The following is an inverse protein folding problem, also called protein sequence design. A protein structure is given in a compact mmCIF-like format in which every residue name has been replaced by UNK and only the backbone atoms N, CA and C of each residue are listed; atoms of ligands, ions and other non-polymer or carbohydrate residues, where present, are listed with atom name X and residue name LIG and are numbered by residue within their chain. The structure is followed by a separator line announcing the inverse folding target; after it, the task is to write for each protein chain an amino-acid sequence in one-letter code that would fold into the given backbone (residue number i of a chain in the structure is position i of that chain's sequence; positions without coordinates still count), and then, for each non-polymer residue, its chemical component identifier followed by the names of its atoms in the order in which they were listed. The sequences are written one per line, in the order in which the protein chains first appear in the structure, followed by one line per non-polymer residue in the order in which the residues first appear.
data_IF_935115749697
#
_entry.id   IF_935115749697
#
_cell.length_a   1.000
_cell.length_b   1.000
_cell.length_c   1.000
_cell.angle_alpha   90.00
_cell.angle_beta   90.00
_cell.angle_gamma   90.00
#
_symmetry.space_group_name_H-M   'P 1'
#
loop_
_entity.id
_entity.type
_entity.pdbx_description
1 polymer ?
#
# COMPACT_ATOMS: atom_id res chain seq x y z
N UNK A 1 -27.52 5.49 9.67
CA UNK A 1 -26.16 4.95 9.73
C UNK A 1 -25.88 4.77 10.90
N UNK A 2 -25.49 3.55 11.44
CA UNK A 2 -25.15 3.11 12.82
C UNK A 2 -23.79 3.89 13.38
N UNK A 3 -23.90 4.31 14.14
CA UNK A 3 -22.57 5.24 14.60
C UNK A 3 -21.56 3.99 15.01
N UNK A 4 -21.23 2.85 14.51
CA UNK A 4 -20.17 2.43 14.73
C UNK A 4 -19.44 2.31 13.77
N UNK A 5 -19.53 2.76 12.16
CA UNK A 5 -18.93 2.90 10.98
C UNK A 5 -17.97 3.76 11.19
N UNK A 6 -18.43 5.02 11.72
CA UNK A 6 -17.20 6.21 11.67
C UNK A 6 -16.26 6.20 12.39
N UNK A 7 -15.86 4.77 13.19
CA UNK A 7 -14.97 4.81 14.18
C UNK A 7 -13.40 3.82 13.24
N UNK A 8 -13.58 3.62 12.47
CA UNK A 8 -12.98 2.48 11.67
C UNK A 8 -11.93 2.75 10.45
N UNK A 9 -13.31 3.98 10.16
CA UNK A 9 -12.88 4.33 8.82
C UNK A 9 -10.94 5.21 8.69
N UNK A 10 -10.50 6.09 9.75
CA UNK A 10 -9.69 6.63 10.02
C UNK A 10 -8.47 6.16 10.22
N UNK A 11 -8.42 4.40 10.53
CA UNK A 11 -7.54 3.62 10.99
C UNK A 11 -7.27 2.56 9.74
N UNK A 12 -8.35 2.73 8.56
CA UNK A 12 -7.54 1.51 7.92
C UNK A 12 -7.82 2.01 6.66
N UNK A 13 -8.39 3.34 6.12
CA UNK A 13 -8.11 4.09 4.76
C UNK A 13 -7.39 5.53 4.62
N UNK A 14 -5.95 5.05 3.84
CA UNK A 14 -5.12 6.38 3.79
C UNK A 14 -5.66 7.68 4.05
N UNK A 15 -5.63 8.65 4.55
CA UNK A 15 -5.59 10.13 4.27
C UNK A 15 -5.53 10.56 2.77
N UNK A 16 -6.29 11.44 2.29
CA UNK A 16 -5.82 11.85 1.21
C UNK A 16 -4.76 12.66 0.89
N UNK A 17 -4.01 13.55 2.27
CA UNK A 17 -2.56 14.51 1.96
C UNK A 17 -1.96 12.98 2.50
N UNK A 18 -2.00 12.42 3.03
CA UNK A 18 -0.78 11.11 3.18
C UNK A 18 -0.67 10.58 1.27
N UNK A 19 -1.97 10.38 1.08
CA UNK A 19 -1.58 9.61 -0.33
C UNK A 19 -0.87 10.87 -1.41
N UNK A 20 -1.75 11.83 -1.27
CA UNK A 20 -0.78 12.96 -2.28
C UNK A 20 0.83 12.39 -2.41
N UNK A 21 1.38 13.17 -0.84
CA UNK A 21 2.59 13.16 -0.37
C UNK A 21 3.24 11.60 -0.69
N UNK A 22 2.73 10.86 -0.56
CA UNK A 22 2.96 9.24 -0.82
C UNK A 22 3.50 8.98 -2.26
N UNK A 23 2.21 9.53 -3.19
CA UNK A 23 2.16 9.42 -4.44
C UNK A 23 3.34 10.27 -5.49
N UNK A 24 3.56 11.68 -4.35
CA UNK A 24 4.51 12.57 -5.13
C UNK A 24 5.99 11.98 -4.77
N UNK A 25 5.94 11.71 -3.67
CA UNK A 25 7.42 10.37 -3.34
C UNK A 25 7.62 9.70 -4.21
N UNK A 26 6.62 8.71 -4.56
CA UNK A 26 6.91 7.26 -5.54
C UNK A 26 7.28 7.51 -6.75
N UNK A 27 6.43 8.76 -7.39
CA UNK A 27 6.52 9.11 -8.88
C UNK A 27 7.50 9.91 -9.02
N UNK A 28 8.21 10.62 -7.78
CA UNK A 28 9.50 11.82 -8.02
C UNK A 28 10.56 11.60 -8.18
N UNK A 29 10.97 10.07 -8.51
CA UNK A 29 12.36 9.48 -9.15
C UNK A 29 13.02 9.28 -10.35
N UNK A 30 13.75 8.41 -10.72
CA UNK A 30 14.44 8.43 -11.92
C UNK A 30 13.88 7.52 -12.92
N UNK A 31 11.93 7.49 -12.72
CA UNK A 31 11.81 6.35 -13.79
C UNK A 31 10.68 7.48 -14.20
N UNK A 32 10.72 7.64 -15.40
CA UNK A 32 9.80 8.16 -16.51
C UNK A 32 8.55 7.56 -16.01
N UNK A 33 8.01 6.28 -16.24
CA UNK A 33 6.42 5.80 -16.04
C UNK A 33 6.69 4.75 -15.42
N UNK A 34 6.73 5.02 -13.85
CA UNK A 34 6.93 4.14 -12.59
C UNK A 34 5.47 3.18 -12.37
N UNK A 35 6.01 2.27 -12.26
CA UNK A 35 5.11 1.23 -11.57
C UNK A 35 4.58 1.38 -10.22
N UNK A 36 3.77 1.66 -9.26
CA UNK A 36 3.54 1.89 -8.40
C UNK A 36 2.38 0.28 -7.48
N UNK A 37 3.24 -0.27 -6.80
CA UNK A 37 2.52 -1.27 -5.85
C UNK A 37 1.90 -0.87 -4.41
N UNK A 38 0.72 -0.75 -4.31
CA UNK A 38 -0.07 -1.07 -3.10
C UNK A 38 -0.45 -2.02 -2.83
N UNK A 39 0.41 -2.51 -1.39
CA UNK A 39 -0.05 -3.66 -0.34
C UNK A 39 -0.96 -3.78 0.39
N UNK A 40 -1.85 -4.27 0.01
CA UNK A 40 -3.25 -4.14 1.01
C UNK A 40 -4.24 -2.84 0.89
N UNK A 41 -4.23 -2.73 -0.69
CA UNK A 41 -5.11 -1.89 -1.39
C UNK A 41 -6.33 -0.95 -0.71
N UNK A 42 -7.05 -2.11 -0.10
CA UNK A 42 -8.71 -1.59 0.57
C UNK A 42 -9.48 -1.38 -0.42
N UNK A 43 -9.94 -0.63 -0.59
CA UNK A 43 -11.11 0.06 -1.69
C UNK A 43 -10.32 1.07 -2.69
N UNK A 44 -8.69 1.21 -2.65
CA UNK A 44 -8.08 1.74 -3.73
C UNK A 44 -7.48 2.85 -3.51
N UNK A 45 -8.10 3.97 -2.66
CA UNK A 45 -8.06 4.94 -2.60
C UNK A 45 -6.70 5.18 -2.88
N UNK A 46 -5.35 5.46 -2.64
CA UNK A 46 -4.38 5.70 -2.68
C UNK A 46 -3.96 5.46 -3.99
N UNK A 47 -4.60 4.13 -4.93
CA UNK A 47 -4.29 4.41 -6.64
C UNK A 47 -5.10 4.98 -6.95
N UNK A 48 -6.37 5.48 -6.60
CA UNK A 48 -7.04 6.23 -7.31
C UNK A 48 -6.69 7.96 -7.31
N UNK A 49 -6.24 8.32 -5.99
CA UNK A 49 -5.52 9.59 -5.89
C UNK A 49 -4.24 9.53 -6.40
N UNK A 50 -3.19 8.87 -6.48
CA UNK A 50 -2.12 8.41 -7.71
C UNK A 50 -2.44 8.88 -8.57
N UNK A 51 -3.13 7.77 -9.39
CA UNK A 51 -3.44 7.85 -11.27
C UNK A 51 -4.31 9.34 -11.22
N UNK A 52 -4.99 10.08 -10.42
CA UNK A 52 -5.49 11.31 -11.43
C UNK A 52 -4.48 12.23 -10.80
N UNK A 53 -3.55 12.21 -10.28
CA UNK A 53 -2.08 13.19 -10.53
C UNK A 53 -1.12 12.68 -10.98
N UNK A 54 -0.79 11.86 -11.57
CA UNK A 54 0.31 11.36 -11.86
C UNK A 54 -0.03 10.29 -13.47
N UNK A 55 -0.44 10.95 -14.49
CA UNK A 55 -1.42 10.23 -15.68
C UNK A 55 -0.17 9.46 -16.33
N UNK A 56 1.24 9.61 -16.18
CA UNK A 56 2.37 8.49 -16.49
C UNK A 56 3.08 7.68 -15.69
N UNK A 57 2.24 7.27 -14.59
CA UNK A 57 2.41 6.63 -13.74
C UNK A 57 1.63 5.61 -13.26
N UNK A 58 1.83 4.29 -13.12
CA UNK A 58 0.95 3.01 -12.77
C UNK A 58 0.76 2.51 -11.77
N UNK A 59 -0.60 2.77 -11.19
CA UNK A 59 -1.30 2.10 -9.88
C UNK A 59 -1.83 0.55 -9.94
N UNK A 60 -1.18 -0.12 -9.44
CA UNK A 60 -1.72 -1.72 -8.91
C UNK A 60 -1.97 -1.43 -7.27
N UNK A 61 -3.13 -1.64 -7.04
CA UNK A 61 -3.41 -2.07 -5.69
C UNK A 61 -3.92 -3.70 -5.67
N UNK A 62 -3.27 -4.11 -4.75
CA UNK A 62 -3.89 -5.90 -4.03
C UNK A 62 -4.29 -5.80 -3.05
N UNK A 63 -5.38 -6.46 -3.09
CA UNK A 63 -6.15 -6.44 -1.73
C UNK A 63 -6.78 -8.36 -1.60
N UNK A 64 -6.78 -8.96 -0.60
CA UNK A 64 -7.49 -10.03 -0.42
C UNK A 64 -9.06 -10.33 -0.22
N UNK A 65 -9.72 -8.92 0.05
CA UNK A 65 -11.29 -9.30 0.65
C UNK A 65 -11.94 -9.10 -0.53
N UNK A 66 -12.70 -9.51 -0.94
CA UNK A 66 -13.37 -10.16 -1.67
C UNK A 66 -14.12 -8.09 -2.05
N UNK A 67 -14.63 -8.07 -0.97
CA UNK A 67 -16.04 -7.05 -1.01
C UNK A 67 -15.55 -5.54 -0.94
N UNK A 68 -13.64 -5.40 -0.43
CA UNK A 68 -12.85 -4.11 -0.76
C UNK A 68 -12.65 -4.00 -2.09
N UNK A 69 -12.56 -5.35 -2.96
CA UNK A 69 -12.08 -5.63 -4.65
C UNK A 69 -13.48 -4.64 -5.25
N UNK A 70 -14.36 -5.24 -4.57
CA UNK A 70 -15.83 -4.84 -5.56
C UNK A 70 -16.06 -3.21 -5.52
N UNK A 71 -15.81 -3.09 -4.51
CA UNK A 71 -15.52 -1.60 -4.00
C UNK A 71 -14.88 -0.56 -4.85
N UNK A 72 -13.19 -1.29 -4.99
CA UNK A 72 -12.29 -0.65 -5.87
C UNK A 72 -12.13 -0.35 -7.07
N UNK A 73 -13.03 -1.63 -7.70
CA UNK A 73 -13.48 -1.49 -9.18
C UNK A 73 -14.18 -0.74 -9.79
N UNK A 74 -15.32 -0.65 -9.05
CA UNK A 74 -16.64 -0.15 -9.09
C UNK A 74 -16.01 1.59 -8.85
N UNK A 75 -15.18 1.63 -7.92
CA UNK A 75 -14.75 3.27 -7.86
C UNK A 75 -13.75 3.85 -9.15
N UNK A 76 -13.03 2.65 -9.57
CA UNK A 76 -12.01 2.65 -10.80
C UNK A 76 -13.30 3.17 -12.14
N UNK A 77 -13.78 2.22 -11.91
CA UNK A 77 -15.25 2.19 -13.37
C UNK A 77 -15.62 3.86 -13.01
N UNK A 78 -16.17 4.27 -11.98
CA UNK A 78 -16.43 5.84 -11.76
C UNK A 78 -15.53 6.88 -12.14
N UNK A 79 -14.24 6.81 -11.94
CA UNK A 79 -12.85 7.66 -11.76
C UNK A 79 -12.51 7.87 -13.35
N UNK A 80 -12.77 7.22 -14.43
CA UNK A 80 -12.46 6.94 -15.76
C UNK A 80 -10.77 7.09 -15.52
N UNK A 81 -9.90 6.30 -14.75
CA UNK A 81 -9.27 6.45 -14.95
C UNK A 81 -8.04 4.97 -15.44
N UNK A 82 -7.02 5.30 -16.72
CA UNK A 82 -6.79 4.17 -17.06
C UNK A 82 -5.25 3.82 -17.26
N UNK A 83 -4.65 4.54 -16.02
CA UNK A 83 -3.30 4.32 -15.29
C UNK A 83 -3.70 2.91 -13.41
N UNK A 84 -4.27 2.76 -13.55
CA UNK A 84 -5.00 2.30 -12.16
C UNK A 84 -6.12 0.90 -12.30
N UNK A 85 -5.50 -0.03 -11.63
CA UNK A 85 -5.72 -1.52 -11.80
C UNK A 85 -5.49 -1.77 -10.15
N UNK A 86 -6.34 -3.08 -10.04
CA UNK A 86 -7.07 -3.77 -8.75
C UNK A 86 -6.40 -5.35 -9.02
N UNK A 87 -6.05 -5.95 -8.12
CA UNK A 87 -5.50 -7.35 -8.06
C UNK A 87 -6.31 -8.06 -7.07
N UNK A 88 -7.14 -8.79 -6.74
CA UNK A 88 -7.81 -9.02 -5.92
C UNK A 88 -6.82 -10.69 -5.83
N UNK A 89 -6.13 -10.64 -4.56
CA UNK A 89 -6.17 -11.77 -4.26
C UNK A 89 -4.73 -11.67 -3.01
N UNK A 90 -4.10 -12.78 -2.87
CA UNK A 90 -3.25 -12.93 -1.63
C UNK A 90 -1.72 -11.84 -2.54
N UNK A 91 -0.90 -11.28 -1.55
CA UNK A 91 0.18 -10.46 -1.77
C UNK A 91 0.99 -11.18 -2.12
N UNK A 92 1.74 -12.29 -1.56
CA UNK A 92 2.41 -13.62 -2.12
C UNK A 92 2.43 -13.97 -3.36
N UNK A 93 1.45 -13.70 -3.90
CA UNK A 93 1.54 -14.14 -5.31
C UNK A 93 1.62 -13.00 -6.46
N UNK A 94 2.37 -12.11 -5.91
CA UNK A 94 2.58 -10.23 -6.78
C UNK A 94 4.55 -10.69 -7.17
N UNK A 95 5.35 -10.29 -7.54
CA UNK A 95 6.44 -10.03 -7.91
C UNK A 95 6.44 -8.84 -7.83
N UNK A 96 7.38 -8.22 -7.15
CA UNK A 96 7.52 -6.94 -6.88
C UNK A 96 8.59 -6.37 -8.03
N UNK A 97 9.30 -7.15 -8.22
CA UNK A 97 10.37 -6.57 -9.28
C UNK A 97 9.94 -6.25 -11.00
N UNK A 98 8.38 -5.93 -11.02
CA UNK A 98 7.69 -5.44 -11.74
C UNK A 98 7.15 -3.90 -11.62
N UNK A 99 7.45 -3.93 -10.42
CA UNK A 99 7.44 -2.42 -9.62
C UNK A 99 8.79 -1.48 -9.64
N UNK A 100 8.53 -0.37 -9.67
CA UNK A 100 9.57 0.79 -9.25
C UNK A 100 9.25 1.47 -7.54
N UNK A 101 7.74 1.29 -7.21
CA UNK A 101 7.77 2.09 -6.02
C UNK A 101 6.59 1.24 -5.34
N UNK A 102 6.81 1.20 -3.91
CA UNK A 102 5.68 0.48 -3.13
C UNK A 102 5.32 1.20 -2.48
N UNK A 103 4.26 1.19 -1.71
CA UNK A 103 3.03 1.75 -0.85
C UNK A 103 2.72 0.39 0.15
N UNK A 104 2.97 0.80 1.47
CA UNK A 104 2.76 0.50 2.68
C UNK A 104 1.91 0.67 3.82
N UNK A 105 0.75 0.75 4.24
CA UNK A 105 -0.01 1.26 5.14
C UNK A 105 -0.55 0.11 5.88
N UNK A 106 0.30 0.01 6.82
CA UNK A 106 0.33 -1.37 8.13
C UNK A 106 -0.20 -2.21 7.50
N UNK A 107 -0.04 -3.25 6.49
CA UNK A 107 -1.60 -3.85 5.67
C UNK A 107 -1.08 -5.08 6.35
N UNK A 108 -0.72 -5.17 7.53
CA UNK A 108 -0.64 -6.92 7.63
C UNK A 108 -0.98 -6.72 9.72
N UNK A 109 -1.05 -5.38 10.16
CA UNK A 109 -1.25 -5.21 11.93
C UNK A 109 -2.50 -5.61 12.06
N UNK A 110 -3.55 -6.47 11.63
CA UNK A 110 -4.49 -7.11 11.95
C UNK A 110 -4.62 -8.46 12.51
N UNK A 111 -3.57 -9.05 11.93
CA UNK A 111 -3.21 -10.25 12.19
C UNK A 111 -2.25 -10.24 13.93
N UNK A 112 -2.23 -9.18 14.11
CA UNK A 112 -1.75 -9.04 15.55
C UNK A 112 -2.62 -8.33 16.47
N UNK A 113 -3.25 -7.77 16.02
CA UNK A 113 -4.69 -7.11 16.62
C UNK A 113 -5.88 -7.80 16.07
N UNK A 114 -6.78 -8.87 16.36
CA UNK A 114 -7.49 -9.47 15.57
C UNK A 114 -8.75 -8.49 16.04
N UNK A 115 -8.82 -7.79 17.18
CA UNK A 115 -10.06 -6.74 17.42
C UNK A 115 -9.97 -5.83 16.78
N UNK A 116 -9.15 -4.99 15.63
CA UNK A 116 -9.16 -3.98 15.28
C UNK A 116 -9.66 -4.44 13.81
N UNK A 117 -10.06 -5.60 13.54
CA UNK A 117 -10.21 -6.39 12.15
C UNK A 117 -11.26 -5.45 11.59
N UNK A 118 -11.50 -6.20 10.23
CA UNK A 118 -12.51 -5.04 9.90
C UNK A 118 -13.62 -6.15 9.80
N UNK A 119 -13.20 -7.39 9.21
CA UNK A 119 -14.27 -8.55 9.24
C UNK A 119 -14.16 -9.65 9.56
N UNK A 120 -14.66 -10.62 9.69
CA UNK A 120 -14.47 -12.10 9.54
C UNK A 120 -14.01 -12.64 8.74
N UNK A 121 -13.66 -12.31 7.43
CA UNK A 121 -13.78 -13.04 5.80
C UNK A 121 -12.33 -13.89 5.82
N UNK A 122 -11.19 -12.61 6.39
CA UNK A 122 -10.27 -13.15 6.48
C UNK A 122 -9.59 -13.90 7.71
N UNK A 123 -8.79 -15.20 7.79
CA UNK A 123 -8.08 -15.27 9.02
C UNK A 123 -7.09 -15.30 9.14
N UNK A 124 -7.06 -14.46 10.55
CA UNK A 124 -5.93 -13.85 11.39
C UNK A 124 -5.09 -14.64 12.21
N UNK A 125 -3.91 -14.56 11.89
CA UNK A 125 -2.97 -15.52 12.77
C UNK A 125 -1.70 -14.92 12.98
N UNK A 126 -1.21 -14.49 14.40
CA UNK A 126 0.28 -13.74 14.06
C UNK A 126 1.20 -14.52 13.40
N UNK A 127 0.82 -15.70 13.39
CA UNK A 127 2.06 -16.28 12.41
C UNK A 127 2.08 -15.30 11.22
N UNK A 128 1.06 -15.04 10.57
CA UNK A 128 0.90 -15.12 9.25
C UNK A 128 1.83 -13.35 9.02
N UNK A 129 1.47 -12.61 10.21
CA UNK A 129 2.29 -10.98 10.39
C UNK A 129 3.79 -11.88 9.83
N UNK A 130 4.40 -12.20 10.46
CA UNK A 130 5.72 -12.52 10.54
C UNK A 130 6.18 -12.95 9.11
N UNK A 131 5.33 -14.55 8.56
CA UNK A 131 5.08 -14.41 7.11
C UNK A 131 5.10 -13.63 6.07
N UNK A 132 4.08 -12.34 5.87
CA UNK A 132 4.00 -11.73 5.39
C UNK A 132 4.85 -10.63 4.87
N UNK A 133 5.45 -10.11 6.71
CA UNK A 133 6.55 -9.19 6.44
C UNK A 133 7.96 -9.55 6.09
N UNK A 134 8.25 -10.91 6.10
CA UNK A 134 9.23 -12.02 5.92
C UNK A 134 9.17 -11.57 4.11
N UNK A 135 7.69 -11.86 3.70
CA UNK A 135 7.78 -12.31 2.13
C UNK A 135 8.05 -10.63 1.64
N UNK A 136 7.08 -9.57 2.15
CA UNK A 136 8.02 -8.76 1.41
C UNK A 136 9.22 -7.67 1.66
N UNK A 137 9.69 -8.10 2.67
CA UNK A 137 11.29 -7.94 3.44
C UNK A 137 11.80 -8.33 1.92
N UNK A 138 11.89 -9.81 1.59
CA UNK A 138 12.86 -10.72 0.91
C UNK A 138 12.37 -10.01 -0.32
N UNK A 139 10.99 -9.65 -0.69
CA UNK A 139 10.78 -9.16 -2.37
C UNK A 139 11.59 -7.50 -2.47
N UNK A 140 11.69 -7.19 -1.47
CA UNK A 140 12.05 -5.22 -1.69
C UNK A 140 13.46 -5.92 -1.51
N UNK A 141 14.40 -6.72 -1.16
CA UNK A 141 15.49 -6.94 -1.01
C UNK A 141 16.04 -7.17 -2.32
N UNK A 142 15.69 -7.44 -2.89
CA UNK A 142 15.81 -7.75 -4.47
C UNK A 142 15.42 -6.64 -5.72
N UNK A 143 14.80 -5.95 -5.17
CA UNK A 143 13.94 -5.00 -6.36
C UNK A 143 15.81 -3.65 -6.79
N UNK A 144 15.27 -3.58 -7.77
CA UNK A 144 16.64 -2.71 -8.43
C UNK A 144 16.62 -1.59 -7.25
N UNK A 145 18.24 -0.71 -7.76
CA UNK A 145 18.56 0.34 -6.93
C UNK A 145 17.59 1.44 -7.57
N UNK A 146 17.45 2.30 -6.70
CA UNK A 146 16.85 3.60 -6.73
C UNK A 146 14.95 3.64 -6.45
N UNK A 147 14.80 1.78 -6.38
CA UNK A 147 13.31 2.09 -5.79
C UNK A 147 12.86 2.31 -5.00
N UNK A 148 11.92 3.21 -4.52
CA UNK A 148 11.07 3.89 -3.49
C UNK A 148 9.82 3.32 -2.94
N UNK A 149 10.03 3.34 -1.74
CA UNK A 149 8.97 2.30 -0.94
C UNK A 149 8.36 4.06 0.00
N UNK A 150 7.39 4.10 0.17
CA UNK A 150 6.73 4.60 1.16
C UNK A 150 5.51 3.71 2.40
N UNK A 151 6.29 3.76 3.51
CA UNK A 151 5.28 3.20 5.02
C UNK A 151 4.46 4.59 5.44
N UNK A 152 3.25 3.81 5.76
CA UNK A 152 2.74 5.02 6.74
C UNK A 152 1.94 4.04 8.36
N UNK A 153 1.87 4.66 9.06
CA UNK A 153 1.76 3.62 10.46
C UNK A 153 2.60 1.94 10.68
N UNK A 154 3.51 2.37 10.20
CA UNK A 154 4.51 0.91 10.05
C UNK A 154 5.81 1.15 10.98
N UNK A 155 6.24 -0.02 11.68
CA UNK A 155 7.47 -0.06 12.21
C UNK A 155 8.57 -0.37 11.15
N UNK A 156 8.27 -0.90 9.96
CA UNK A 156 9.44 -0.77 9.27
C UNK A 156 9.91 -2.14 9.09
N UNK A 157 9.07 -2.53 10.09
CA UNK A 157 10.11 -4.26 10.07
C UNK A 157 10.33 -4.58 8.86
N UNK A 158 9.47 -5.14 7.79
CA UNK A 158 9.28 -5.37 6.44
C UNK A 158 10.41 -4.35 5.69
N UNK A 159 11.22 -3.44 6.07
CA UNK A 159 12.10 -2.82 5.20
C UNK A 159 13.68 -3.38 5.53
N UNK A 160 14.32 -3.50 4.47
CA UNK A 160 15.55 -3.86 4.39
C UNK A 160 16.67 -3.06 4.53
N UNK A 161 17.86 -3.34 4.91
CA UNK A 161 18.58 -3.02 5.90
C UNK A 161 19.20 -1.93 4.52
N UNK A 162 19.47 -2.42 3.21
CA UNK A 162 19.54 -2.00 2.26
C UNK A 162 19.08 -0.99 1.11
N UNK A 163 18.08 -0.15 2.51
CA UNK A 163 17.28 0.58 2.22
C UNK A 163 17.51 2.00 3.17
N UNK A 164 17.72 3.53 3.03
CA UNK A 164 18.02 4.26 3.43
C UNK A 164 16.60 5.55 3.83
N UNK A 165 16.05 5.75 4.89
CA UNK A 165 15.33 6.74 5.23
C UNK A 165 15.73 7.93 4.76
N UNK A 166 15.08 8.83 3.70
CA UNK A 166 15.08 10.30 3.47
C UNK A 166 14.53 10.77 3.60
N UNK A 167 13.01 10.63 4.01
CA UNK A 167 12.15 11.70 4.24
C UNK A 167 11.01 11.21 5.76
N UNK A 168 10.35 11.93 6.37
CA UNK A 168 9.57 11.50 6.85
C UNK A 168 8.71 12.88 7.45
N UNK A 169 7.27 12.59 7.27
CA UNK A 169 6.22 13.35 7.41
C UNK A 169 4.98 13.04 8.73
N UNK A 170 4.00 14.02 8.94
CA UNK A 170 2.76 13.57 9.58
C UNK A 170 3.01 12.81 10.40
N UNK A 171 3.75 13.24 11.52
CA UNK A 171 4.74 13.43 13.22
C UNK A 171 5.45 11.65 13.25
N UNK A 172 6.16 11.58 12.22
CA UNK A 172 6.73 10.15 11.61
C UNK A 172 5.82 8.99 11.53
N UNK A 173 4.77 9.15 10.99
CA UNK A 173 3.69 8.04 10.75
C UNK A 173 4.33 7.76 9.06
N UNK A 174 4.37 8.91 8.31
CA UNK A 174 4.96 8.79 7.00
C UNK A 174 6.29 8.80 7.01
N UNK A 175 6.58 7.40 6.28
CA UNK A 175 8.61 6.79 6.14
C UNK A 175 8.46 7.08 4.79
N UNK A 176 9.72 7.70 3.89
CA UNK A 176 9.95 7.40 2.51
C UNK A 176 11.28 7.14 2.70
N UNK A 177 11.54 5.85 1.62
CA UNK A 177 12.59 5.05 1.69
C UNK A 177 13.27 4.90 0.71
N UNK A 178 14.56 4.71 0.42
CA UNK A 178 15.38 4.71 -0.91
C UNK A 178 16.25 3.51 -1.02
N UNK A 179 15.95 3.18 -1.55
CA UNK A 179 16.97 1.75 -1.69
C UNK A 179 18.21 2.06 -2.22
N UNK A 180 19.83 1.86 -1.54
CA UNK A 180 20.76 2.03 -1.93
C UNK A 180 21.55 1.92 -3.20
#
# INVERSE_FOLDING_TARGET
MPVGTRRHTSTHFTPVEVAVEAAQFLCGGAWENPKILDVGSGMGKFCLVGGAMFEQAHFTGVEQRKSLCDVADQLLEYSELNNVGFLCGNIMNVKFSDFQGVYLYNPFYEHLQPFSAMDETIELDADYYEIYCGYVRKQLQRMPKNTRVVTYFGGGEEIPLNYDLVKQGFHNDLKCWQRR
#
